data_IF_960156528305
#
_entry.id   IF_960156528305
#
_cell.length_a   1.000
_cell.length_b   1.000
_cell.length_c   1.000
_cell.angle_alpha   90.00
_cell.angle_beta   90.00
_cell.angle_gamma   90.00
#
_symmetry.space_group_name_H-M   'P 1'
#
loop_
_entity.id
_entity.type
_entity.pdbx_description
1 polymer ?
#
# COMPACT_ATOMS: atom_id res chain seq x y z
N UNK A 1 -20.95 3.96 -5.11
CA UNK A 1 -20.07 3.31 -6.74
C UNK A 1 -18.47 2.90 -6.23
N UNK A 2 -18.10 2.33 -5.91
CA UNK A 2 -16.80 1.76 -5.73
C UNK A 2 -15.39 1.38 -6.79
N UNK A 3 -16.22 0.60 -7.82
CA UNK A 3 -15.22 0.26 -9.12
C UNK A 3 -14.64 1.63 -9.40
N UNK A 4 -13.13 1.18 -9.63
CA UNK A 4 -12.40 2.12 -10.88
C UNK A 4 -12.80 2.17 -12.20
N UNK A 5 -13.21 3.14 -12.60
CA UNK A 5 -13.20 3.85 -13.59
C UNK A 5 -14.67 4.57 -13.36
N UNK A 6 -16.12 4.62 -13.25
CA UNK A 6 -17.31 5.36 -13.52
C UNK A 6 -17.10 6.50 -12.69
N UNK A 7 -16.86 6.45 -11.55
CA UNK A 7 -16.43 7.96 -10.36
C UNK A 7 -15.37 8.82 -10.65
N UNK A 8 -14.26 8.39 -11.72
CA UNK A 8 -13.01 9.07 -12.27
C UNK A 8 -13.81 9.78 -12.93
N UNK A 9 -14.64 9.64 -13.93
CA UNK A 9 -15.02 9.98 -15.22
C UNK A 9 -16.51 10.85 -14.77
N UNK A 10 -16.63 11.50 -13.67
CA UNK A 10 -18.14 11.44 -13.14
C UNK A 10 -18.38 13.07 -13.52
N UNK A 11 -16.75 13.70 -13.49
CA UNK A 11 -16.38 15.14 -13.84
C UNK A 11 -16.74 15.46 -15.45
N UNK A 12 -16.56 14.81 -16.02
CA UNK A 12 -17.02 14.84 -17.21
C UNK A 12 -18.30 14.39 -18.02
N UNK A 13 -18.48 13.50 -17.20
CA UNK A 13 -20.23 13.06 -17.47
C UNK A 13 -21.09 13.79 -17.65
N UNK A 14 -21.12 14.54 -15.89
CA UNK A 14 -21.45 15.58 -15.43
C UNK A 14 -21.63 16.64 -16.80
N UNK A 15 -21.16 17.20 -17.64
CA UNK A 15 -20.52 18.43 -18.93
C UNK A 15 -22.22 17.99 -19.48
N UNK A 16 -23.03 19.16 -20.27
CA UNK A 16 -24.03 18.89 -21.19
C UNK A 16 -23.21 19.00 -22.23
N UNK A 17 -24.11 18.93 -23.43
CA UNK A 17 -23.45 18.31 -24.73
C UNK A 17 -22.51 19.21 -25.09
N UNK A 18 -22.88 20.87 -25.35
CA UNK A 18 -22.25 21.68 -25.28
C UNK A 18 -20.33 21.72 -24.82
N UNK A 19 -20.27 21.14 -23.43
CA UNK A 19 -19.75 21.54 -22.87
C UNK A 19 -18.70 20.12 -22.52
N UNK A 20 -19.25 19.46 -23.38
CA UNK A 20 -18.53 17.98 -23.95
C UNK A 20 -17.75 18.14 -25.06
N UNK A 21 -18.18 19.21 -26.37
CA UNK A 21 -17.74 19.59 -27.64
C UNK A 21 -16.50 20.91 -26.94
N UNK A 22 -16.50 21.17 -26.06
CA UNK A 22 -15.78 22.15 -25.86
C UNK A 22 -14.15 21.92 -25.33
N UNK A 23 -13.46 22.74 -25.60
CA UNK A 23 -11.62 22.84 -25.21
C UNK A 23 -11.92 22.52 -23.65
N UNK A 24 -12.72 22.90 -22.63
CA UNK A 24 -12.97 22.45 -21.59
C UNK A 24 -13.66 21.01 -20.99
N UNK A 25 -14.27 20.53 -22.08
CA UNK A 25 -14.74 19.07 -22.41
C UNK A 25 -13.56 17.93 -22.91
N UNK A 26 -12.51 18.53 -23.72
CA UNK A 26 -11.47 17.61 -23.98
C UNK A 26 -10.46 17.70 -22.76
N UNK A 27 -10.03 18.85 -22.17
CA UNK A 27 -9.19 19.25 -21.32
C UNK A 27 -9.86 17.93 -20.17
N UNK A 28 -11.27 18.25 -19.42
CA UNK A 28 -12.23 17.45 -18.61
C UNK A 28 -11.79 15.82 -18.84
N UNK A 29 -12.17 15.57 -19.97
CA UNK A 29 -11.97 13.79 -20.31
C UNK A 29 -10.21 13.19 -19.85
N UNK A 30 -9.69 14.55 -20.57
CA UNK A 30 -7.93 14.06 -20.40
C UNK A 30 -7.81 13.81 -18.38
N UNK A 31 -8.31 14.71 -18.15
CA UNK A 31 -7.96 14.56 -16.75
C UNK A 31 -8.60 13.21 -16.02
N UNK A 32 -9.76 13.15 -16.16
CA UNK A 32 -10.49 11.82 -16.33
C UNK A 32 -9.16 10.79 -16.59
N UNK A 33 -8.53 10.20 -17.45
CA UNK A 33 -8.05 9.26 -18.02
C UNK A 33 -6.82 8.86 -16.91
N UNK A 34 -6.28 10.29 -16.98
CA UNK A 34 -4.54 10.34 -15.67
C UNK A 34 -5.35 9.58 -14.36
N UNK A 35 -6.57 10.27 -14.18
CA UNK A 35 -7.21 9.85 -12.25
C UNK A 35 -7.41 8.57 -12.66
N UNK A 36 -8.06 7.69 -13.65
CA UNK A 36 -8.11 6.37 -13.95
C UNK A 36 -6.75 5.51 -13.94
N UNK A 37 -6.04 6.27 -14.54
CA UNK A 37 -4.40 5.61 -14.84
C UNK A 37 -3.89 5.32 -13.06
N UNK A 38 -3.80 6.71 -12.38
CA UNK A 38 -3.30 6.64 -11.24
C UNK A 38 -3.91 5.42 -10.19
N UNK A 39 -5.36 5.68 -10.27
CA UNK A 39 -6.35 5.04 -9.35
C UNK A 39 -5.80 3.61 -9.54
N UNK A 40 -5.75 2.88 -10.74
CA UNK A 40 -5.05 1.34 -11.42
C UNK A 40 -3.88 1.29 -11.03
N UNK A 41 -2.66 2.25 -11.01
CA UNK A 41 -1.57 2.36 -10.41
C UNK A 41 -1.59 1.67 -8.95
N UNK A 42 -2.31 2.24 -8.05
CA UNK A 42 -2.05 2.48 -6.50
C UNK A 42 -3.15 0.95 -6.36
N UNK A 43 -4.15 0.80 -7.04
CA UNK A 43 -4.99 0.00 -6.50
C UNK A 43 -3.74 -1.57 -6.94
N UNK A 44 -3.66 -1.88 -8.12
CA UNK A 44 -2.28 -2.55 -7.89
C UNK A 44 -0.71 -2.43 -7.35
N UNK A 45 -0.63 -1.49 -6.55
CA UNK A 45 0.15 -1.32 -5.87
C UNK A 45 -0.42 -2.33 -4.33
N UNK A 46 -1.66 -1.42 -4.08
CA UNK A 46 -1.78 -2.05 -2.83
C UNK A 46 -2.74 -3.11 -2.42
N UNK A 47 -2.81 -3.91 -3.92
CA UNK A 47 -3.16 -5.59 -4.14
C UNK A 47 -1.80 -6.40 -3.71
N UNK A 48 -0.96 -5.82 -3.93
CA UNK A 48 0.49 -6.08 -3.39
C UNK A 48 0.62 -6.09 -1.92
N UNK A 49 1.12 -5.10 -1.66
CA UNK A 49 0.97 -4.90 -0.23
C UNK A 49 0.18 -5.76 0.83
N UNK A 50 -0.98 -5.77 0.43
CA UNK A 50 -2.47 -6.51 1.19
C UNK A 50 -1.62 -7.77 1.27
N UNK A 51 -1.29 -8.26 0.03
CA UNK A 51 -1.06 -9.72 -0.12
C UNK A 51 0.00 -10.07 0.61
N UNK A 52 1.25 -9.38 0.66
CA UNK A 52 2.34 -9.35 1.95
C UNK A 52 2.14 -9.27 3.03
N UNK A 53 1.46 -7.88 3.35
CA UNK A 53 0.86 -7.89 4.88
C UNK A 53 0.25 -8.70 5.70
N UNK A 54 -0.57 -9.35 4.32
CA UNK A 54 -2.09 -10.01 5.35
C UNK A 54 -1.66 -11.42 5.37
N UNK A 55 -1.47 -11.94 4.00
CA UNK A 55 -1.02 -12.97 3.41
C UNK A 55 0.61 -13.74 3.80
N UNK A 56 1.39 -13.33 3.29
CA UNK A 56 3.10 -13.99 3.59
C UNK A 56 3.77 -13.73 4.56
N UNK A 57 3.32 -11.78 5.56
CA UNK A 57 3.38 -11.85 6.64
C UNK A 57 3.02 -11.83 8.30
N UNK A 58 2.10 -12.58 7.98
CA UNK A 58 1.56 -12.88 9.44
C UNK A 58 1.94 -14.91 9.52
N UNK A 59 2.41 -15.61 8.84
CA UNK A 59 3.07 -17.50 9.05
C UNK A 59 3.29 -17.53 10.42
N UNK A 60 4.26 -16.57 11.50
CA UNK A 60 4.46 -16.41 12.53
C UNK A 60 3.14 -16.61 13.50
N UNK A 61 1.82 -16.34 13.04
CA UNK A 61 0.70 -16.04 14.03
C UNK A 61 0.01 -16.15 13.36
N UNK A 62 -0.73 -17.16 12.22
CA UNK A 62 -1.47 -17.83 11.57
C UNK A 62 -1.53 -18.39 10.74
N UNK A 63 -1.74 -20.01 10.62
CA UNK A 63 -1.38 -21.18 9.55
C UNK A 63 -2.27 -20.18 8.20
N UNK A 64 -0.83 -20.25 7.59
CA UNK A 64 -1.01 -19.77 5.70
C UNK A 64 -0.84 -20.66 4.97
N UNK A 65 -1.95 -21.14 3.98
CA UNK A 65 -1.71 -21.66 2.84
C UNK A 65 -0.30 -21.69 2.34
N UNK A 66 0.81 -23.01 1.89
CA UNK A 66 1.86 -22.77 1.18
C UNK A 66 1.54 -21.81 0.27
N UNK A 67 2.15 -20.95 -0.38
CA UNK A 67 1.83 -20.06 -1.37
C UNK A 67 3.59 -19.93 -2.11
N UNK A 68 3.01 -20.23 -3.59
CA UNK A 68 4.21 -20.19 -4.19
C UNK A 68 4.02 -18.23 -5.43
N UNK A 69 5.14 -17.35 -4.81
CA UNK A 69 4.90 -16.32 -5.71
C UNK A 69 5.84 -16.74 -7.61
N UNK A 70 4.89 -16.87 -8.10
CA UNK A 70 5.20 -16.97 -9.74
C UNK A 70 5.44 -15.33 -10.27
N UNK A 71 6.67 -15.57 -11.40
CA UNK A 71 6.96 -14.14 -11.75
C UNK A 71 6.83 -14.10 -12.89
N UNK A 72 5.65 -13.33 -13.76
CA UNK A 72 4.71 -13.45 -14.79
C UNK A 72 5.09 -12.69 -15.96
N UNK A 73 6.36 -11.66 -15.43
CA UNK A 73 7.17 -10.50 -16.38
C UNK A 73 7.53 -11.01 -17.46
N UNK A 74 8.07 -11.95 -17.94
CA UNK A 74 8.57 -12.54 -18.50
C UNK A 74 8.62 -14.22 -18.97
N UNK A 75 8.52 -14.54 -20.48
CA UNK A 75 8.04 -16.21 -20.95
C UNK A 75 6.87 -16.55 -20.36
N UNK A 76 5.84 -15.94 -20.20
CA UNK A 76 4.44 -16.71 -19.53
C UNK A 76 4.02 -18.11 -19.94
N UNK A 77 3.84 -17.82 -20.89
CA UNK A 77 2.74 -19.17 -21.57
C UNK A 77 4.51 -19.85 -21.98
N UNK A 78 5.35 -20.01 -22.25
CA UNK A 78 6.70 -20.72 -22.54
C UNK A 78 7.16 -21.80 -21.62
N UNK A 79 7.00 -20.79 -20.58
CA UNK A 79 8.05 -21.21 -19.36
C UNK A 79 6.89 -21.26 -18.12
N UNK A 80 6.28 -20.11 -17.60
CA UNK A 80 5.88 -20.31 -16.09
C UNK A 80 4.71 -21.20 -16.37
N UNK A 81 3.81 -21.22 -17.68
CA UNK A 81 2.42 -22.07 -17.66
C UNK A 81 3.07 -23.58 -17.13
N UNK A 82 3.68 -24.20 -18.28
CA UNK A 82 4.52 -25.79 -17.78
C UNK A 82 5.01 -25.97 -16.39
N UNK A 83 5.41 -24.68 -16.01
CA UNK A 83 6.01 -24.62 -14.78
C UNK A 83 5.17 -24.67 -13.73
N UNK A 84 3.86 -23.73 -13.79
CA UNK A 84 3.21 -23.73 -12.38
C UNK A 84 1.97 -24.66 -12.66
N UNK A 85 1.83 -25.80 -13.73
CA UNK A 85 0.56 -26.58 -14.25
C UNK A 85 1.66 -27.72 -13.45
N UNK A 86 3.13 -27.98 -13.50
CA UNK A 86 3.79 -29.16 -13.15
C UNK A 86 3.78 -29.19 -11.70
N UNK A 87 3.53 -27.83 -10.67
CA UNK A 87 3.58 -27.77 -9.35
C UNK A 87 1.94 -28.46 -8.86
N UNK A 88 1.56 -27.84 -9.61
CA UNK A 88 -0.26 -27.95 -9.78
C UNK A 88 -0.11 -29.65 -9.23
N UNK A 89 0.01 -30.75 -10.39
CA UNK A 89 0.32 -31.81 -10.51
C UNK A 89 1.04 -32.34 -8.81
N UNK A 90 1.84 -32.27 -8.99
CA UNK A 90 2.69 -32.46 -7.90
C UNK A 90 2.36 -32.32 -6.79
N UNK A 91 1.33 -31.12 -6.60
CA UNK A 91 0.67 -30.77 -5.50
C UNK A 91 -0.52 -32.01 -5.05
N UNK A 92 -1.25 -32.05 -5.92
CA UNK A 92 -2.15 -33.36 -6.10
C UNK A 92 -1.84 -34.58 -6.11
N UNK A 93 -0.89 -35.06 -6.58
CA UNK A 93 -0.27 -36.06 -6.12
C UNK A 93 0.60 -36.35 -4.41
N UNK A 94 0.25 -35.38 -3.16
CA UNK A 94 0.62 -35.29 -2.69
C UNK A 94 1.85 -35.43 -2.06
N UNK A 95 3.36 -34.92 -3.18
CA UNK A 95 4.34 -34.87 -3.31
C UNK A 95 4.50 -33.63 -2.48
N UNK A 96 5.58 -33.56 -1.60
CA UNK A 96 6.81 -32.39 -1.47
C UNK A 96 6.75 -31.25 -2.04
N UNK A 97 6.58 -29.97 -2.40
CA UNK A 97 6.87 -29.04 -2.93
C UNK A 97 8.53 -28.61 -2.29
N UNK A 98 8.96 -28.53 -3.00
CA UNK A 98 10.57 -28.33 -2.29
C UNK A 98 10.70 -26.65 -3.18
N UNK A 99 10.59 -25.69 -2.31
CA UNK A 99 9.75 -24.22 -2.84
C UNK A 99 11.31 -23.33 -2.77
N UNK A 100 12.52 -23.69 -1.89
CA UNK A 100 13.38 -22.92 -2.25
C UNK A 100 14.73 -23.37 -3.03
N UNK A 101 14.92 -24.20 -3.64
CA UNK A 101 15.61 -25.21 -4.41
C UNK A 101 15.54 -25.20 -5.91
N UNK A 102 14.64 -25.00 -6.68
CA UNK A 102 14.42 -25.91 -8.38
C UNK A 102 13.98 -24.65 -9.13
N UNK A 103 13.62 -23.55 -8.55
CA UNK A 103 13.07 -22.74 -9.67
C UNK A 103 13.60 -21.72 -10.13
N UNK A 104 14.66 -21.87 -11.13
CA UNK A 104 15.78 -20.86 -12.03
C UNK A 104 14.67 -19.62 -12.52
N UNK A 105 14.53 -18.65 -11.56
CA UNK A 105 14.13 -17.01 -12.11
C UNK A 105 12.87 -17.26 -12.47
N UNK A 106 11.61 -18.25 -12.20
CA UNK A 106 10.26 -18.45 -12.27
C UNK A 106 9.88 -17.94 -11.13
N UNK A 107 10.55 -17.93 -10.22
CA UNK A 107 9.80 -17.42 -8.61
C UNK A 107 9.63 -15.59 -9.07
N UNK A 108 8.80 -15.26 -8.12
CA UNK A 108 8.62 -13.81 -8.18
C UNK A 108 9.60 -13.65 -6.75
N UNK A 109 10.65 -12.95 -6.37
CA UNK A 109 11.61 -12.47 -5.38
C UNK A 109 10.88 -11.56 -4.47
N UNK A 110 10.25 -12.32 -3.47
CA UNK A 110 9.38 -11.26 -2.38
C UNK A 110 10.14 -10.25 -1.92
N UNK A 111 9.94 -9.21 -1.49
CA UNK A 111 10.82 -7.88 -0.80
C UNK A 111 11.20 -8.71 0.03
N UNK A 112 12.35 -8.44 0.59
CA UNK A 112 12.63 -9.22 2.17
C UNK A 112 11.59 -8.30 3.16
N UNK A 113 11.15 -9.67 3.94
CA UNK A 113 10.49 -8.81 5.18
C UNK A 113 10.81 -7.47 5.69
N UNK A 114 10.30 -6.18 5.90
CA UNK A 114 10.97 -5.68 5.96
C UNK A 114 11.00 -5.47 7.90
N UNK A 115 12.53 -5.22 8.60
CA UNK A 115 12.93 -5.82 9.50
C UNK A 115 11.80 -4.60 10.80
N UNK A 116 10.87 -4.48 10.05
CA UNK A 116 9.45 -3.69 11.18
C UNK A 116 8.85 -5.03 11.49
N UNK A 117 8.62 -5.80 10.93
CA UNK A 117 7.99 -7.12 11.33
C UNK A 117 8.78 -7.80 11.89
N UNK A 118 9.95 -8.10 12.54
CA UNK A 118 10.60 -8.98 13.37
C UNK A 118 10.75 -8.47 14.56
N UNK A 119 10.14 -7.28 14.79
CA UNK A 119 9.97 -6.74 16.18
C UNK A 119 9.15 -7.76 17.30
N UNK A 120 9.59 -8.44 18.41
CA UNK A 120 8.63 -9.50 18.89
C UNK A 120 7.51 -8.88 19.72
N UNK A 121 7.34 -7.07 20.20
CA UNK A 121 6.34 -6.12 20.20
C UNK A 121 5.34 -5.85 19.54
N UNK A 122 5.77 -6.01 17.97
CA UNK A 122 5.09 -5.87 16.88
C UNK A 122 3.83 -5.30 17.14
N UNK A 123 2.89 -6.57 17.65
CA UNK A 123 1.48 -6.37 17.77
C UNK A 123 1.01 -5.67 18.82
N UNK A 124 1.66 -5.73 20.12
CA UNK A 124 1.39 -4.87 21.18
C UNK A 124 1.72 -3.45 21.27
N UNK A 125 2.98 -3.48 20.25
CA UNK A 125 3.00 -1.89 19.95
C UNK A 125 2.13 -1.17 18.71
N UNK A 126 1.34 -2.04 18.08
CA UNK A 126 0.34 -0.95 17.06
C UNK A 126 -1.09 -1.38 17.97
N UNK A 127 -1.11 -1.70 18.94
CA UNK A 127 -2.70 -1.76 19.92
C UNK A 127 -2.60 -0.25 20.61
N UNK A 128 -1.56 0.02 20.65
CA UNK A 128 -1.36 1.71 21.34
C UNK A 128 -1.79 2.76 20.86
N UNK A 129 -2.21 3.75 21.86
CA UNK A 129 -2.57 5.04 20.98
C UNK A 129 -2.38 5.86 22.01
N UNK A 130 -1.69 6.99 20.87
CA UNK A 130 -0.43 8.09 21.33
C UNK A 130 -1.69 9.37 20.88
N UNK A 131 -2.05 10.13 21.99
CA UNK A 131 -2.57 11.67 22.05
C UNK A 131 -1.53 12.39 21.75
N UNK A 132 -1.23 13.39 20.84
CA UNK A 132 -0.42 14.41 20.74
C UNK A 132 -1.44 15.68 21.14
N UNK A 133 -1.16 16.15 22.41
CA UNK A 133 -1.61 17.66 22.78
C UNK A 133 -1.42 18.43 22.15
N UNK A 134 -0.04 18.65 21.09
CA UNK A 134 0.09 19.93 20.27
C UNK A 134 -0.57 19.68 18.72
N UNK A 135 -0.63 18.68 18.25
CA UNK A 135 -1.53 18.44 16.81
C UNK A 135 -2.97 18.22 17.44
N UNK A 136 -3.67 17.65 18.37
CA UNK A 136 -4.68 17.26 18.57
C UNK A 136 -5.54 15.94 18.07
N UNK A 137 -3.97 15.45 17.46
CA UNK A 137 -3.85 13.77 16.72
C UNK A 137 -3.85 12.51 17.53
N UNK A 138 -4.66 11.32 17.21
CA UNK A 138 -4.77 10.32 17.81
C UNK A 138 -3.87 9.95 16.96
N UNK A 139 -2.72 8.85 17.24
CA UNK A 139 -1.98 8.24 16.31
C UNK A 139 -1.47 6.58 16.95
N UNK A 140 -2.25 5.67 16.05
CA UNK A 140 -1.94 4.27 16.42
C UNK A 140 -0.42 3.79 16.36
N UNK A 141 0.33 3.61 17.48
CA UNK A 141 1.05 2.70 17.64
C UNK A 141 2.37 3.65 17.50
N UNK A 142 3.59 2.93 18.34
CA UNK A 142 5.36 3.63 18.76
C UNK A 142 5.67 4.06 17.51
N UNK A 143 6.07 3.19 16.44
CA UNK A 143 6.76 3.44 15.24
C UNK A 143 5.91 4.98 14.95
N UNK A 144 4.63 5.25 14.56
CA UNK A 144 3.94 5.75 13.79
C UNK A 144 3.92 7.35 15.04
N UNK A 145 4.10 7.17 15.76
CA UNK A 145 3.96 7.86 17.18
C UNK A 145 5.88 8.85 16.84
N UNK A 146 6.70 8.47 17.04
CA UNK A 146 7.77 8.46 16.50
C UNK A 146 8.11 9.31 15.14
N UNK A 147 7.37 8.55 14.03
CA UNK A 147 7.58 9.42 12.89
C UNK A 147 6.74 10.86 12.80
N UNK A 148 5.74 10.71 13.84
CA UNK A 148 4.97 11.99 13.80
C UNK A 148 5.62 13.31 14.47
N UNK A 149 6.22 12.76 15.65
CA UNK A 149 6.81 14.08 16.32
C UNK A 149 8.12 14.68 15.19
N UNK A 150 9.00 13.37 14.40
CA UNK A 150 9.58 14.27 13.28
C UNK A 150 9.08 14.82 12.51
N UNK A 151 7.82 14.51 12.18
CA UNK A 151 7.45 14.92 10.87
C UNK A 151 7.20 16.89 10.97
N UNK A 152 7.39 17.00 9.55
CA UNK A 152 7.14 18.70 9.71
C UNK A 152 6.09 19.50 9.89
N UNK A 153 5.18 18.70 10.26
CA UNK A 153 3.83 19.05 10.56
C UNK A 153 3.40 19.43 12.15
N UNK A 154 4.36 18.85 12.74
CA UNK A 154 4.79 18.57 14.82
C UNK A 154 5.47 19.86 14.96
N UNK A 155 6.18 20.20 13.74
CA UNK A 155 7.77 20.62 14.06
C UNK A 155 7.38 22.18 14.20
N UNK A 156 7.14 22.00 13.05
CA UNK A 156 5.59 23.69 12.85
C UNK A 156 4.91 24.12 13.65
N UNK A 157 4.10 23.15 13.94
CA UNK A 157 3.08 23.33 15.60
C UNK A 157 4.03 23.78 16.61
N UNK A 158 4.96 23.10 16.83
CA UNK A 158 5.95 23.22 17.99
C UNK A 158 6.60 24.55 18.05
N UNK A 159 6.90 25.02 16.98
CA UNK A 159 7.83 26.41 16.43
C UNK A 159 6.47 27.77 16.49
N UNK A 160 5.46 27.09 16.25
CA UNK A 160 4.12 28.23 16.39
C UNK A 160 3.84 28.34 17.91
N UNK A 161 3.75 27.41 19.04
CA UNK A 161 3.57 27.42 20.24
C UNK A 161 4.57 28.49 20.92
N UNK A 162 6.12 27.76 20.48
CA UNK A 162 7.00 28.56 21.23
C UNK A 162 7.39 29.94 21.06
N UNK A 163 6.95 30.38 19.72
CA UNK A 163 6.83 32.07 19.22
C UNK A 163 5.71 32.71 20.18
N UNK A 164 4.44 32.04 20.65
CA UNK A 164 3.43 32.28 21.32
C UNK A 164 4.03 32.65 22.54
N UNK A 165 4.40 32.14 23.46
CA UNK A 165 4.99 31.73 24.86
C UNK A 165 6.08 33.10 25.00
N UNK A 166 7.07 33.13 24.05
CA UNK A 166 8.31 34.26 23.66
C UNK A 166 7.53 35.67 23.41
N UNK A 167 6.33 35.55 23.44
CA UNK A 167 5.84 36.71 22.97
C UNK A 167 4.77 37.42 24.81
N UNK A 168 4.46 36.59 24.85
CA UNK A 168 3.82 36.83 26.37
C UNK A 168 4.54 37.15 27.16
N UNK A 169 5.86 36.48 28.00
CA UNK A 169 6.97 36.77 28.50
C UNK A 169 7.70 38.08 28.33
N UNK A 170 7.69 39.06 27.69
CA UNK A 170 8.04 40.70 26.95
C UNK A 170 7.28 41.35 27.50
N UNK A 171 6.04 41.16 27.99
CA UNK A 171 4.68 42.04 28.29
C UNK A 171 4.55 41.79 30.26
N UNK A 172 5.34 41.75 30.55
CA UNK A 172 4.89 41.00 32.03
C UNK A 172 6.48 41.95 32.79
#
# INVERSE_FOLDING_TARGET
MQIIGPKEFLPYLRLNIIGKNSIRGEHKIEECKEKLKTRNRQYSQRQRLWFYNRILNRGEHREIPKTLALNSSKDFVDKLVPFALKQVKQFLSGEEIDDEKKCNGLLYKLPPLGEVFKQEDYMENRKKIFLCDICGTEIQGKMHWKKHLEGRKHKNNLEKIKKKKGRNDNQG
#
